data_IF_804501906763
#
_entry.id   IF_804501906763
#
_cell.length_a   1.000
_cell.length_b   1.000
_cell.length_c   1.000
_cell.angle_alpha   90.00
_cell.angle_beta   90.00
_cell.angle_gamma   90.00
#
_symmetry.space_group_name_H-M   'P 1'
#
loop_
_entity.id
_entity.type
_entity.pdbx_description
1 polymer ?
#
# COMPACT_ATOMS: atom_id res chain seq x y z
N UNK A 1 7.24 -10.24 -5.31
CA UNK A 1 7.19 -9.15 -4.30
C UNK A 1 8.16 -9.72 -4.28
N UNK A 2 9.73 -8.82 -3.46
CA UNK A 2 10.90 -9.69 -3.01
C UNK A 2 10.93 -8.46 -1.46
N UNK A 3 10.27 -7.46 -1.04
CA UNK A 3 10.05 -6.67 0.09
C UNK A 3 8.56 -6.53 0.21
N UNK A 4 8.69 -5.82 1.04
CA UNK A 4 6.94 -5.84 2.21
C UNK A 4 7.17 -4.07 2.66
N UNK A 5 6.46 -3.08 2.61
CA UNK A 5 6.46 -2.09 2.80
C UNK A 5 5.16 -1.99 3.59
N UNK A 6 5.00 -1.42 4.87
CA UNK A 6 4.36 -1.32 5.55
C UNK A 6 4.49 0.15 6.94
N UNK A 7 3.91 0.56 7.78
CA UNK A 7 3.66 1.73 8.43
C UNK A 7 4.09 0.82 9.64
N UNK A 8 5.17 1.39 10.74
CA UNK A 8 5.70 0.86 12.00
C UNK A 8 4.67 1.07 13.27
N UNK A 9 4.28 0.38 13.55
CA UNK A 9 3.70 0.16 15.24
C UNK A 9 4.07 1.88 15.75
N UNK A 10 5.76 1.73 16.29
CA UNK A 10 6.15 2.39 17.11
C UNK A 10 6.33 3.68 16.50
N UNK A 11 6.52 4.25 15.21
CA UNK A 11 7.35 5.31 15.13
C UNK A 11 6.43 5.96 13.92
N UNK A 12 5.53 5.45 13.68
CA UNK A 12 4.71 5.50 12.19
C UNK A 12 5.29 5.87 11.55
N UNK A 13 6.70 5.07 10.72
CA UNK A 13 7.22 5.57 9.69
C UNK A 13 7.04 4.61 8.80
N UNK A 14 7.07 4.40 7.45
CA UNK A 14 7.13 3.68 6.15
C UNK A 14 8.32 3.01 6.63
N UNK A 15 8.44 1.36 6.77
CA UNK A 15 9.58 0.53 6.64
C UNK A 15 9.31 -0.33 5.37
N UNK A 16 10.62 -1.17 5.10
CA UNK A 16 10.44 -1.97 4.23
C UNK A 16 11.39 -3.10 4.92
N UNK A 17 10.47 -4.21 4.90
CA UNK A 17 11.26 -5.54 5.22
C UNK A 17 11.91 -5.71 4.05
N UNK A 18 13.07 -6.95 3.52
CA UNK A 18 13.60 -7.25 2.92
C UNK A 18 13.56 -8.48 3.31
N UNK A 19 13.80 -10.02 1.35
CA UNK A 19 13.56 -11.15 2.03
C UNK A 19 14.65 -11.48 2.88
N UNK A 20 15.43 -10.79 3.31
CA UNK A 20 16.66 -11.45 4.36
C UNK A 20 16.64 -11.04 5.45
N UNK A 21 15.15 -10.40 5.80
CA UNK A 21 14.78 -10.13 6.96
C UNK A 21 15.10 -8.68 7.60
N UNK A 22 15.74 -8.17 6.48
CA UNK A 22 16.77 -6.74 7.46
C UNK A 22 15.29 -6.00 6.79
N UNK A 23 15.11 -5.14 8.30
CA UNK A 23 14.29 -3.74 8.11
C UNK A 23 14.53 -2.21 7.69
N UNK A 24 14.87 -1.75 6.54
CA UNK A 24 14.99 -0.32 6.64
C UNK A 24 14.15 0.88 6.60
N UNK A 25 14.13 1.63 6.70
CA UNK A 25 12.94 2.83 5.94
C UNK A 25 13.16 3.39 4.62
N UNK A 26 12.09 2.99 4.18
CA UNK A 26 11.51 3.44 2.36
C UNK A 26 12.91 4.18 2.24
N UNK A 27 12.89 5.38 2.29
CA UNK A 27 14.30 6.66 2.12
C UNK A 27 15.01 6.15 1.40
N UNK A 28 15.73 4.76 2.28
CA UNK A 28 17.03 4.30 2.18
C UNK A 28 17.08 2.91 1.29
N UNK A 29 15.87 2.93 1.03
CA UNK A 29 15.60 1.58 0.22
C UNK A 29 16.02 1.82 -1.26
N UNK A 30 16.61 0.70 -1.89
CA UNK A 30 16.83 1.02 -3.40
C UNK A 30 16.11 0.17 -3.97
N UNK A 31 15.11 -0.24 -3.74
CA UNK A 31 14.41 -1.68 -4.07
C UNK A 31 13.29 -1.04 -5.28
N UNK A 32 13.25 -1.96 -6.58
CA UNK A 32 12.15 -1.90 -7.79
C UNK A 32 10.86 -1.42 -7.12
N UNK A 33 10.27 -0.67 -7.34
CA UNK A 33 8.94 -0.35 -6.77
C UNK A 33 8.20 -1.54 -7.68
N UNK A 34 8.71 -1.95 -8.42
CA UNK A 34 7.91 -3.38 -9.18
C UNK A 34 8.09 -4.71 -8.22
N UNK A 35 8.90 -4.56 -7.23
CA UNK A 35 9.38 -5.99 -6.51
C UNK A 35 8.49 -5.63 -5.03
N UNK A 36 8.05 -4.33 -4.65
CA UNK A 36 6.98 -4.00 -3.75
C UNK A 36 5.91 -4.65 -3.81
N UNK A 37 5.89 -5.15 -2.31
CA UNK A 37 4.12 -5.47 -1.78
C UNK A 37 4.03 -4.60 -0.90
N UNK A 38 2.95 -3.12 -0.88
CA UNK A 38 2.47 -2.48 -0.12
C UNK A 38 1.72 -2.80 0.93
N UNK A 39 1.51 -3.01 2.42
CA UNK A 39 0.21 -2.96 3.26
C UNK A 39 0.46 -1.43 3.70
N UNK A 40 -1.14 -1.17 3.27
CA UNK A 40 -1.57 0.24 4.15
C UNK A 40 -2.78 -0.68 4.85
N UNK A 41 -2.92 -0.08 6.46
CA UNK A 41 -4.09 0.25 7.25
C UNK A 41 -4.91 1.06 6.54
N UNK A 42 -5.95 1.53 7.46
CA UNK A 42 -7.19 2.26 7.55
C UNK A 42 -6.70 3.75 7.75
N UNK A 43 -6.09 3.86 8.63
CA UNK A 43 -5.66 5.11 9.38
C UNK A 43 -4.27 5.76 8.40
N UNK A 44 -3.57 4.88 7.57
CA UNK A 44 -2.24 5.28 7.21
C UNK A 44 -2.61 5.68 5.74
N UNK A 45 -3.68 4.87 4.85
CA UNK A 45 -4.52 5.40 3.36
C UNK A 45 -4.27 7.03 3.26
N UNK A 46 -5.00 7.21 4.78
CA UNK A 46 -5.06 9.01 4.67
C UNK A 46 -3.93 9.84 5.18
N UNK A 47 -3.12 10.46 3.90
CA UNK A 47 -1.85 10.94 4.32
C UNK A 47 -0.56 10.66 3.90
N UNK A 48 -0.91 9.13 2.72
CA UNK A 48 0.22 8.84 2.42
C UNK A 48 0.31 8.78 0.84
N UNK A 49 1.18 9.59 -0.03
CA UNK A 49 1.31 9.08 -1.27
C UNK A 49 2.48 8.52 -1.66
N UNK A 50 2.85 7.44 -1.99
CA UNK A 50 2.76 6.21 -2.49
C UNK A 50 3.06 6.38 -4.17
N UNK A 51 4.11 6.62 -4.63
CA UNK A 51 4.18 6.55 -5.97
C UNK A 51 3.65 5.05 -6.49
N UNK A 52 3.42 4.09 -7.01
CA UNK A 52 2.96 3.01 -7.54
C UNK A 52 3.45 2.43 -8.77
N UNK A 53 4.25 1.65 -8.78
CA UNK A 53 4.31 1.60 -11.05
C UNK A 53 2.57 1.60 -11.08
N UNK A 54 2.08 2.06 -12.76
CA UNK A 54 1.19 1.78 -13.27
C UNK A 54 0.86 0.02 -13.21
N UNK A 55 1.81 -0.52 -13.10
CA UNK A 55 1.16 -2.36 -13.48
C UNK A 55 1.06 -2.84 -11.67
N UNK A 56 1.14 -2.22 -10.95
CA UNK A 56 0.34 -2.31 -9.50
C UNK A 56 -0.67 -2.56 -9.44
N UNK A 57 -0.78 -4.13 -9.44
CA UNK A 57 -2.48 -4.72 -8.26
C UNK A 57 -2.90 -4.75 -7.50
N UNK A 58 -3.59 -4.07 -6.93
CA UNK A 58 -4.62 -3.78 -5.64
C UNK A 58 -5.36 -4.54 -5.05
N UNK A 59 -5.65 -5.05 -4.14
CA UNK A 59 -6.51 -5.51 -3.09
C UNK A 59 -7.03 -4.89 -1.89
N UNK A 60 -8.45 -4.21 -1.99
CA UNK A 60 -9.00 -3.51 -0.69
C UNK A 60 -9.48 -4.58 -0.17
N UNK A 61 -9.18 -4.42 1.21
CA UNK A 61 -10.36 -5.36 2.33
C UNK A 61 -11.17 -4.54 3.04
N UNK A 62 -12.48 -4.99 2.59
CA UNK A 62 -13.56 -4.55 3.69
C UNK A 62 -13.78 -4.89 5.37
N UNK A 63 -13.84 -3.86 6.02
CA UNK A 63 -14.09 -4.01 7.04
C UNK A 63 -15.26 -4.07 7.04
N UNK A 64 -15.72 -4.61 8.30
CA UNK A 64 -17.46 -5.30 9.25
C UNK A 64 -17.98 -3.88 9.43
N UNK A 65 -16.94 -2.57 9.26
CA UNK A 65 -17.79 -1.86 9.66
C UNK A 65 -17.45 0.18 8.73
N UNK A 66 -17.08 -1.01 7.33
CA UNK A 66 -16.61 0.26 6.50
C UNK A 66 -17.55 0.44 5.69
N UNK A 67 -17.95 2.38 5.99
CA UNK A 67 -18.95 3.22 5.08
C UNK A 67 -18.89 3.07 3.48
N UNK A 68 -19.82 3.11 2.49
CA UNK A 68 -19.71 2.98 1.17
C UNK A 68 -19.04 4.02 0.84
N UNK A 69 -18.78 5.35 1.44
CA UNK A 69 -18.44 6.72 1.18
C UNK A 69 -16.38 6.21 1.06
N UNK A 70 -16.42 5.90 2.30
CA UNK A 70 -15.07 5.48 3.02
C UNK A 70 -14.47 4.39 1.92
N UNK A 71 -14.93 2.98 1.64
CA UNK A 71 -14.75 2.57 0.73
C UNK A 71 -14.30 3.18 -1.16
N UNK A 72 -15.35 4.34 -1.39
CA UNK A 72 -15.04 5.09 -2.60
C UNK A 72 -13.77 5.84 -2.17
N UNK A 73 -13.85 6.12 -1.14
CA UNK A 73 -12.58 7.26 -0.88
C UNK A 73 -10.76 6.58 -1.25
N UNK A 74 -10.85 5.58 -1.09
CA UNK A 74 -10.09 4.36 -1.07
C UNK A 74 -9.50 3.99 -2.03
N UNK A 75 -10.61 3.72 -2.90
CA UNK A 75 -10.42 3.13 -4.91
C UNK A 75 -10.35 4.61 -4.94
N UNK A 76 -10.42 5.54 -4.82
CA UNK A 76 -10.23 6.51 -6.12
C UNK A 76 -8.69 6.84 -5.27
N UNK A 77 -8.55 6.57 -4.64
CA UNK A 77 -6.85 7.11 -4.42
C UNK A 77 -6.04 6.40 -5.02
N UNK A 78 -6.29 4.68 -5.07
CA UNK A 78 -6.22 3.69 -5.80
C UNK A 78 -6.13 3.67 -7.06
N UNK A 79 -7.18 4.76 -7.81
CA UNK A 79 -7.48 5.12 -8.84
C UNK A 79 -6.37 6.02 -9.34
N UNK A 80 -5.91 7.21 -8.78
CA UNK A 80 -4.96 8.05 -9.38
C UNK A 80 -3.48 7.12 -9.86
N UNK A 81 -3.93 6.08 -9.80
CA UNK A 81 -2.33 5.00 -10.35
C UNK A 81 -3.01 4.86 -11.98
N UNK A 82 -3.61 5.43 -12.27
CA UNK A 82 -4.18 5.61 -13.79
C UNK A 82 -4.54 4.44 -14.49
N UNK A 83 -5.41 3.89 -15.21
CA UNK A 83 -6.02 3.11 -15.81
C UNK A 83 -5.48 1.45 -16.30
N UNK A 84 -4.94 0.75 -15.46
CA UNK A 84 -5.04 -0.89 -16.26
C UNK A 84 -4.63 -1.55 -15.12
N UNK A 85 -5.79 -1.18 -13.73
CA UNK A 85 -5.47 -2.54 -12.33
C UNK A 85 -6.46 -3.15 -12.32
N UNK A 86 -6.60 -4.62 -12.31
CA UNK A 86 -6.83 -5.68 -11.79
C UNK A 86 -7.60 -4.87 -10.22
N UNK A 87 -8.98 -4.32 -10.08
CA UNK A 87 -9.08 -4.16 -8.49
C UNK A 87 -10.04 -5.24 -7.82
N UNK A 88 -9.44 -5.84 -7.03
CA UNK A 88 -9.99 -7.24 -6.19
C UNK A 88 -10.03 -6.34 -5.41
N UNK A 89 -11.56 -6.38 -4.49
CA UNK A 89 -12.42 -5.87 -3.82
C UNK A 89 -12.86 -7.02 -2.81
N UNK A 90 -11.69 -7.51 -1.96
CA UNK A 90 -12.75 -8.76 -1.15
C UNK A 90 -13.36 -8.33 0.15
N UNK A 91 -14.40 -8.91 -0.16
CA UNK A 91 -15.84 -8.84 0.80
C UNK A 91 -15.64 -9.74 1.93
#
# INVERSE_FOLDING_TARGET
FRSIVYFSDEDNKIIVILRNEESLPLSTCHIDNKELFVYLDEIHIRGTDLKLPLTANTIVILGKNMSKDKLMQTVIRLRDLDFITSKHVLI
#
